data_IF_896410313808
#
_entry.id   IF_896410313808
#
_cell.length_a   1.000
_cell.length_b   1.000
_cell.length_c   1.000
_cell.angle_alpha   90.00
_cell.angle_beta   90.00
_cell.angle_gamma   90.00
#
_symmetry.space_group_name_H-M   'P 1'
#
loop_
_entity.id
_entity.type
_entity.pdbx_description
1 polymer ?
#
# COMPACT_ATOMS: atom_id res chain seq x y z
N UNK A 1 -22.93 -20.98 1.10
CA UNK A 1 -22.27 -21.53 -0.18
C UNK A 1 -22.56 -20.03 -1.01
N UNK A 2 -23.36 -19.00 -0.64
CA UNK A 2 -23.79 -17.85 -1.25
C UNK A 2 -22.11 -17.29 -1.44
N UNK A 3 -21.91 -16.87 0.27
CA UNK A 3 -21.01 -15.92 0.93
C UNK A 3 -19.58 -16.45 0.42
N UNK A 4 -19.47 -18.10 0.16
CA UNK A 4 -18.22 -17.92 0.33
C UNK A 4 -17.83 -17.77 -1.12
N UNK A 5 -19.27 -17.59 -2.67
CA UNK A 5 -18.37 -17.35 -3.78
C UNK A 5 -18.36 -15.58 -3.96
N UNK A 6 -19.30 -14.95 -2.94
CA UNK A 6 -19.12 -13.95 -3.33
C UNK A 6 -17.73 -12.74 -2.67
N UNK A 7 -17.28 -13.92 -1.52
CA UNK A 7 -16.10 -13.42 -0.60
C UNK A 7 -15.05 -13.70 -2.14
N UNK A 8 -15.06 -14.46 -2.98
CA UNK A 8 -14.30 -15.36 -3.78
C UNK A 8 -14.26 -14.36 -4.97
N UNK A 9 -15.34 -13.83 -5.49
CA UNK A 9 -15.31 -13.20 -6.25
C UNK A 9 -14.93 -11.52 -6.22
N UNK A 10 -14.94 -10.97 -4.64
CA UNK A 10 -14.46 -10.07 -4.07
C UNK A 10 -12.75 -9.65 -4.13
N UNK A 11 -12.35 -11.23 -3.50
CA UNK A 11 -10.89 -11.04 -3.35
C UNK A 11 -10.82 -11.34 -5.09
N UNK A 12 -10.83 -11.59 -6.11
CA UNK A 12 -10.08 -11.77 -7.60
C UNK A 12 -10.71 -10.37 -7.94
N UNK A 13 -11.67 -9.64 -7.77
CA UNK A 13 -11.83 -8.23 -8.40
C UNK A 13 -10.79 -7.59 -7.94
N UNK A 14 -10.28 -7.23 -6.46
CA UNK A 14 -9.51 -6.39 -5.85
C UNK A 14 -8.12 -7.32 -6.41
N UNK A 15 -8.21 -8.06 -6.79
CA UNK A 15 -6.56 -8.38 -7.36
C UNK A 15 -6.37 -7.95 -8.93
N UNK A 16 -7.36 -7.91 -9.48
CA UNK A 16 -7.73 -7.65 -10.79
C UNK A 16 -7.18 -6.00 -10.98
N UNK A 17 -8.08 -5.67 -9.99
CA UNK A 17 -8.07 -3.60 -10.09
C UNK A 17 -6.50 -3.41 -9.50
N UNK A 18 -6.02 -4.42 -8.52
CA UNK A 18 -4.43 -4.23 -8.35
C UNK A 18 -3.52 -4.46 -9.36
N UNK A 19 -3.35 -5.31 -10.22
CA UNK A 19 -2.80 -5.87 -11.40
C UNK A 19 -2.92 -5.16 -12.32
N UNK A 20 -4.33 -4.46 -13.01
CA UNK A 20 -4.84 -3.34 -13.76
C UNK A 20 -4.14 -1.66 -13.53
N UNK A 21 -3.95 -1.65 -12.42
CA UNK A 21 -3.04 -0.06 -11.62
C UNK A 21 -2.06 -0.44 -11.55
N UNK A 22 -1.43 -1.52 -11.23
CA UNK A 22 0.49 -1.65 -11.53
C UNK A 22 0.64 -1.14 -12.85
N UNK A 23 0.14 -2.34 -14.18
CA UNK A 23 0.85 -2.05 -15.32
C UNK A 23 0.19 -0.97 -15.95
N UNK A 24 -1.24 -0.23 -15.84
CA UNK A 24 -1.11 0.96 -16.34
C UNK A 24 -0.71 2.12 -16.04
N UNK A 25 -0.75 2.55 -14.95
CA UNK A 25 0.15 3.35 -14.14
C UNK A 25 1.61 3.45 -13.99
N UNK A 26 1.95 2.49 -13.62
CA UNK A 26 3.84 2.33 -12.95
C UNK A 26 4.41 1.82 -14.06
N UNK A 27 4.07 1.15 -15.46
CA UNK A 27 4.41 0.18 -16.46
C UNK A 27 4.28 1.16 -17.65
N UNK A 28 2.82 1.18 -18.02
CA UNK A 28 2.18 2.15 -19.12
C UNK A 28 2.59 3.34 -19.36
N UNK A 29 2.28 4.01 -18.19
CA UNK A 29 2.04 5.64 -17.80
C UNK A 29 3.72 6.30 -17.46
N UNK A 30 4.25 5.76 -15.93
CA UNK A 30 5.85 6.22 -16.35
C UNK A 30 6.69 5.66 -16.67
N UNK A 31 6.82 4.33 -17.25
CA UNK A 31 7.92 4.07 -17.99
C UNK A 31 7.79 4.21 -20.12
N UNK A 32 6.31 4.00 -20.22
CA UNK A 32 6.50 4.01 -21.75
C UNK A 32 6.04 5.38 -22.03
N UNK A 33 4.73 6.14 -21.96
CA UNK A 33 4.08 7.22 -21.90
C UNK A 33 3.78 8.12 -20.79
N UNK A 34 4.46 9.01 -20.49
CA UNK A 34 4.56 9.86 -19.28
C UNK A 34 3.26 11.11 -19.51
N UNK A 35 2.83 11.13 -21.16
CA UNK A 35 2.15 12.05 -21.46
C UNK A 35 0.78 11.63 -22.04
N UNK A 36 0.62 10.08 -22.00
CA UNK A 36 -0.79 9.61 -22.11
C UNK A 36 -1.60 9.76 -21.10
N UNK A 37 -2.98 10.62 -22.08
CA UNK A 37 -3.91 10.95 -21.53
C UNK A 37 -5.01 9.62 -20.74
N UNK A 38 -5.93 10.28 -19.98
CA UNK A 38 -6.12 9.48 -18.78
C UNK A 38 -7.13 8.39 -19.06
N UNK A 39 -7.92 8.69 -20.18
CA UNK A 39 -8.74 7.68 -20.86
C UNK A 39 -8.33 6.48 -21.92
N UNK A 40 -6.35 6.60 -22.46
CA UNK A 40 -5.75 6.12 -22.74
C UNK A 40 -4.95 5.07 -21.74
N UNK A 41 -4.95 5.23 -20.63
CA UNK A 41 -4.32 4.70 -19.24
C UNK A 41 -5.51 3.63 -18.71
N UNK A 42 -6.77 4.21 -18.88
CA UNK A 42 -7.92 3.33 -18.11
C UNK A 42 -8.35 2.04 -19.08
N UNK A 43 -7.82 2.60 -20.47
CA UNK A 43 -8.00 1.66 -21.62
C UNK A 43 -6.95 0.47 -21.63
N UNK A 44 -5.68 0.97 -21.25
CA UNK A 44 -4.67 0.33 -21.30
C UNK A 44 -5.40 -1.04 -20.15
N UNK A 45 -5.59 -0.21 -18.88
CA UNK A 45 -5.94 -1.08 -17.46
C UNK A 45 -6.72 -2.19 -17.97
N UNK A 46 -7.63 -2.05 -18.32
CA UNK A 46 -9.31 -2.58 -19.08
C UNK A 46 -8.56 -3.67 -20.03
N UNK A 47 -7.73 -3.59 -20.95
CA UNK A 47 -6.82 -4.40 -21.72
C UNK A 47 -5.55 -5.33 -20.45
N UNK A 48 -5.57 -4.71 -19.96
CA UNK A 48 -4.13 -5.99 -19.02
C UNK A 48 -5.51 -6.64 -17.97
N UNK A 49 -6.38 -6.18 -17.48
CA UNK A 49 -7.60 -7.29 -16.83
C UNK A 49 -7.98 -8.00 -17.48
N UNK A 50 -8.46 -7.90 -18.70
CA UNK A 50 -8.96 -8.92 -19.70
C UNK A 50 -7.90 -9.82 -20.13
N UNK A 51 -6.32 -9.55 -20.40
CA UNK A 51 -5.30 -10.42 -20.65
C UNK A 51 -5.12 -11.15 -19.50
N UNK A 52 -5.32 -10.57 -18.54
CA UNK A 52 -4.80 -11.40 -17.05
C UNK A 52 -6.01 -12.17 -17.07
N UNK A 53 -7.50 -12.30 -17.05
CA UNK A 53 -8.39 -13.08 -16.79
C UNK A 53 -8.46 -14.50 -17.63
N UNK A 54 -7.63 -14.09 -19.09
CA UNK A 54 -8.27 -15.26 -20.06
C UNK A 54 -6.80 -16.16 -19.30
N UNK A 55 -5.48 -15.46 -19.25
CA UNK A 55 -4.42 -16.26 -18.90
C UNK A 55 -4.71 -17.01 -17.49
N UNK A 56 -5.34 -16.28 -16.67
CA UNK A 56 -5.69 -17.31 -15.14
C UNK A 56 -7.32 -18.23 -15.96
N UNK A 57 -7.66 -17.64 -16.34
CA UNK A 57 -8.77 -18.92 -17.13
C UNK A 57 -8.22 -20.15 -17.76
N UNK A 58 -7.36 -20.33 -19.17
CA UNK A 58 -6.28 -20.69 -19.64
C UNK A 58 -5.61 -21.69 -18.88
N UNK A 59 -4.87 -21.31 -17.96
CA UNK A 59 -3.96 -22.04 -16.68
C UNK A 59 -5.32 -22.76 -15.72
N UNK A 60 -6.46 -21.96 -15.17
CA UNK A 60 -6.93 -22.96 -14.56
C UNK A 60 -7.65 -24.17 -14.81
N UNK A 61 -7.83 -24.08 -16.17
CA UNK A 61 -8.55 -25.05 -17.11
C UNK A 61 -7.69 -26.79 -17.86
N UNK A 62 -6.34 -25.61 -18.11
CA UNK A 62 -5.74 -26.69 -18.63
C UNK A 62 -4.58 -28.03 -18.12
N UNK A 63 -4.26 -27.63 -16.81
CA UNK A 63 -3.74 -28.03 -15.31
C UNK A 63 -4.53 -28.66 -14.50
N UNK A 64 -5.09 -29.95 -14.34
CA UNK A 64 -5.66 -30.36 -13.13
C UNK A 64 -4.92 -31.06 -12.22
N UNK A 65 -3.74 -30.59 -12.14
CA UNK A 65 -2.98 -31.06 -11.06
C UNK A 65 -2.57 -29.72 -10.70
N UNK A 66 -3.03 -28.54 -11.07
CA UNK A 66 -2.34 -27.34 -10.54
C UNK A 66 -2.68 -27.27 -8.40
N UNK A 67 -1.52 -26.91 -7.88
CA UNK A 67 -1.70 -26.99 -6.73
C UNK A 67 -1.21 -25.74 -6.37
N UNK A 68 -2.70 -25.36 -5.64
CA UNK A 68 -2.71 -23.71 -5.80
C UNK A 68 -2.16 -23.46 -3.85
N UNK A 69 -1.50 -24.90 -3.25
CA UNK A 69 -1.08 -24.75 -1.80
C UNK A 69 0.79 -24.48 -2.15
N UNK A 70 1.07 -25.18 -3.62
CA UNK A 70 2.05 -24.52 -3.81
C UNK A 70 2.40 -23.07 -4.27
N UNK A 71 1.71 -22.50 -4.86
CA UNK A 71 1.88 -21.31 -5.68
C UNK A 71 1.31 -20.23 -4.50
N UNK A 72 0.28 -20.62 -3.48
CA UNK A 72 0.23 -19.73 -2.30
C UNK A 72 1.77 -19.60 -1.96
N UNK A 73 2.68 -20.79 -1.47
CA UNK A 73 4.19 -20.85 -0.66
C UNK A 73 5.07 -19.67 -1.76
N UNK A 74 5.31 -19.89 -3.11
CA UNK A 74 6.01 -19.05 -3.72
C UNK A 74 5.55 -17.59 -3.32
N UNK A 75 4.25 -17.17 -3.76
CA UNK A 75 3.72 -15.97 -3.51
C UNK A 75 4.17 -15.52 -2.05
N UNK A 76 3.94 -16.08 -1.28
CA UNK A 76 4.32 -15.86 0.15
C UNK A 76 5.40 -15.13 0.20
N UNK A 77 6.74 -16.53 -0.18
CA UNK A 77 8.00 -16.16 -0.52
C UNK A 77 8.55 -15.42 -1.19
N UNK A 78 8.13 -14.88 -2.00
CA UNK A 78 8.50 -13.68 -2.74
C UNK A 78 7.55 -12.51 -1.84
N UNK A 79 6.79 -12.18 -1.03
CA UNK A 79 6.09 -11.42 -1.14
C UNK A 79 7.00 -10.78 0.38
N UNK A 80 7.45 -11.81 1.19
CA UNK A 80 8.06 -11.74 2.46
C UNK A 80 9.52 -11.09 2.26
N UNK A 81 10.06 -10.67 1.19
CA UNK A 81 11.29 -10.64 0.58
C UNK A 81 10.98 -8.77 0.44
N UNK A 82 9.60 -8.10 0.67
CA UNK A 82 9.57 -7.12 0.70
C UNK A 82 9.47 -6.06 2.18
N UNK A 83 8.88 -6.78 2.98
CA UNK A 83 9.56 -6.62 4.49
C UNK A 83 10.55 -6.00 4.99
N UNK A 84 11.83 -6.81 5.01
CA UNK A 84 12.99 -6.17 5.43
C UNK A 84 13.74 -5.24 4.63
N UNK A 85 12.92 -4.97 3.11
CA UNK A 85 13.22 -3.61 2.23
C UNK A 85 12.59 -2.58 2.86
N UNK A 86 11.26 -2.43 2.96
CA UNK A 86 10.71 -1.81 3.53
C UNK A 86 10.90 -1.39 4.75
N UNK A 87 10.75 -1.83 5.59
CA UNK A 87 11.32 -1.67 6.98
C UNK A 87 12.68 -0.75 7.45
N UNK A 88 13.51 -1.39 6.58
CA UNK A 88 15.03 -0.44 6.27
C UNK A 88 14.82 0.85 5.95
N UNK A 89 14.23 0.80 4.91
CA UNK A 89 13.91 1.96 4.16
C UNK A 89 13.18 2.96 4.79
N UNK A 90 12.09 2.52 5.91
CA UNK A 90 10.95 3.60 6.52
C UNK A 90 11.70 4.10 7.94
N UNK A 91 12.74 3.06 8.82
CA UNK A 91 13.55 3.40 9.98
C UNK A 91 14.60 3.83 9.91
N UNK A 92 15.34 3.17 8.49
CA UNK A 92 16.86 3.79 8.65
C UNK A 92 17.21 4.67 7.61
N UNK A 93 17.40 6.04 8.04
CA UNK A 93 17.38 7.17 7.27
C UNK A 93 18.63 7.16 6.40
N UNK A 94 19.42 6.78 6.30
CA UNK A 94 21.08 6.24 5.78
C UNK A 94 20.91 5.26 5.28
N UNK A 95 19.41 4.45 5.01
CA UNK A 95 19.53 3.59 3.76
C UNK A 95 19.64 3.60 2.47
N UNK A 96 20.57 2.74 1.54
CA UNK A 96 20.30 3.46 0.25
C UNK A 96 19.46 2.42 -0.44
N UNK A 97 18.84 3.33 -1.89
CA UNK A 97 18.08 2.80 -2.18
C UNK A 97 18.62 1.85 -3.15
N UNK A 98 20.06 1.74 -3.26
CA UNK A 98 21.16 0.85 -4.01
C UNK A 98 21.14 -0.81 -3.54
N UNK A 99 21.18 -0.44 -2.45
CA UNK A 99 21.68 -1.67 -1.62
C UNK A 99 20.25 -2.30 -1.04
N UNK A 100 19.45 -1.57 -1.11
CA UNK A 100 18.21 -1.87 -0.58
C UNK A 100 17.56 -2.81 -2.17
N UNK A 101 17.51 -2.35 -3.32
CA UNK A 101 17.30 -2.91 -4.72
C UNK A 101 18.48 -4.66 -4.80
N UNK A 102 19.57 -4.31 -4.58
CA UNK A 102 20.14 -5.11 -4.81
C UNK A 102 19.82 -6.37 -3.78
N UNK A 103 19.57 -5.92 -2.76
CA UNK A 103 19.45 -6.91 -1.18
C UNK A 103 18.03 -7.54 -1.70
N UNK A 104 16.77 -7.07 -2.18
CA UNK A 104 15.68 -7.64 -2.61
C UNK A 104 15.58 -8.50 -4.00
N UNK A 105 16.77 -8.01 -4.73
CA UNK A 105 16.78 -9.11 -5.77
C UNK A 105 17.63 -10.44 -5.77
N UNK A 106 18.06 -10.29 -4.93
CA UNK A 106 18.67 -11.57 -3.94
C UNK A 106 17.78 -12.26 -3.13
N UNK A 107 17.08 -11.27 -2.57
CA UNK A 107 15.85 -12.38 -1.89
C UNK A 107 15.13 -13.27 -2.78
N UNK A 108 14.42 -12.65 -3.55
CA UNK A 108 13.81 -12.89 -5.03
C UNK A 108 14.88 -14.20 -5.27
N UNK A 109 15.66 -14.15 -5.82
CA UNK A 109 17.05 -15.28 -6.57
C UNK A 109 17.17 -16.51 -5.54
N UNK A 110 16.65 -15.79 -4.25
CA UNK A 110 17.25 -16.93 -3.41
C UNK A 110 16.17 -18.08 -3.50
N UNK A 111 15.03 -17.25 -3.11
CA UNK A 111 13.43 -18.21 -3.45
C UNK A 111 13.68 -18.84 -3.98
N UNK A 112 13.87 -18.09 -5.36
CA UNK A 112 13.74 -19.00 -6.67
C UNK A 112 14.90 -20.44 -6.86
N UNK A 113 16.19 -19.86 -5.79
CA UNK A 113 16.95 -21.24 -6.45
C UNK A 113 16.81 -22.24 -5.20
N UNK A 114 15.83 -21.86 -4.05
CA UNK A 114 15.49 -23.14 -3.37
C UNK A 114 14.28 -23.74 -3.42
N UNK A 115 13.81 -23.33 -4.17
CA UNK A 115 12.29 -23.52 -4.10
C UNK A 115 12.31 -24.47 -5.74
N UNK A 116 13.06 -24.17 -6.53
CA UNK A 116 13.47 -25.38 -7.98
C UNK A 116 14.76 -26.28 -7.36
N UNK A 117 15.43 -25.46 -7.16
CA UNK A 117 17.14 -26.42 -6.63
C UNK A 117 16.92 -27.34 -5.77
N UNK A 118 16.27 -27.16 -4.34
CA UNK A 118 16.46 -28.21 -3.29
C UNK A 118 15.07 -28.72 -2.83
N UNK A 119 13.62 -27.71 -3.14
CA UNK A 119 12.74 -28.69 -2.77
C UNK A 119 12.24 -30.12 -4.04
N UNK A 120 12.79 -30.17 -4.79
CA UNK A 120 12.91 -30.88 -5.55
C UNK A 120 13.48 -32.65 -5.61
N UNK A 121 14.68 -32.59 -4.36
CA UNK A 121 15.34 -33.27 -4.26
C UNK A 121 14.56 -34.09 -2.67
N UNK A 122 14.17 -33.81 -1.99
CA UNK A 122 13.45 -34.81 -0.97
C UNK A 122 14.27 -33.65 -0.06
N UNK A 123 15.40 -32.75 0.58
CA UNK A 123 15.70 -32.46 1.54
C UNK A 123 15.04 -31.44 2.02
N UNK A 124 14.49 -31.92 3.08
CA UNK A 124 14.01 -31.01 4.42
C UNK A 124 14.73 -29.91 4.61
N UNK A 125 14.61 -28.88 3.76
CA UNK A 125 15.33 -27.59 4.05
C UNK A 125 14.91 -26.99 5.98
N UNK A 126 15.64 -26.62 6.48
CA UNK A 126 15.15 -26.49 8.06
C UNK A 126 13.92 -25.78 8.15
N UNK A 127 14.13 -24.67 7.33
CA UNK A 127 13.01 -23.34 7.35
C UNK A 127 13.07 -23.50 6.06
N UNK A 128 11.46 -22.44 5.63
CA UNK A 128 10.66 -22.73 4.78
C UNK A 128 11.64 -21.48 3.69
N UNK A 129 11.39 -21.71 2.45
CA UNK A 129 12.36 -21.40 1.32
C UNK A 129 11.98 -19.16 1.40
N UNK A 130 10.96 -19.22 2.09
CA UNK A 130 10.61 -17.47 1.79
C UNK A 130 11.52 -16.78 3.12
N UNK A 131 11.89 -17.60 4.06
CA UNK A 131 12.97 -17.27 5.42
C UNK A 131 14.41 -17.18 4.79
N UNK A 132 14.75 -18.33 4.45
CA UNK A 132 16.23 -17.86 3.23
C UNK A 132 16.59 -16.99 3.05
N UNK A 133 15.29 -16.45 1.58
CA UNK A 133 15.59 -15.42 1.05
C UNK A 133 15.54 -14.30 1.77
N UNK A 134 14.78 -13.61 3.04
CA UNK A 134 15.07 -12.34 3.69
C UNK A 134 16.30 -12.72 4.49
N UNK A 135 16.84 -13.71 5.20
CA UNK A 135 18.48 -13.69 5.54
C UNK A 135 18.93 -13.45 4.35
N UNK A 136 19.32 -14.34 3.30
CA UNK A 136 19.67 -13.35 2.01
C UNK A 136 19.73 -12.19 1.85
N UNK A 137 18.41 -11.20 1.50
CA UNK A 137 18.17 -9.76 1.37
C UNK A 137 18.68 -9.26 2.65
N UNK A 138 18.54 -9.40 3.78
CA UNK A 138 18.64 -8.59 4.99
C UNK A 138 20.49 -8.83 4.86
N UNK A 139 21.33 -9.74 5.01
CA UNK A 139 22.28 -9.98 5.01
C UNK A 139 23.20 -9.33 4.01
N UNK A 140 22.82 -9.26 2.28
CA UNK A 140 23.33 -8.79 1.69
C UNK A 140 23.11 -7.02 1.65
N UNK A 141 21.97 -6.93 1.68
CA UNK A 141 21.77 -5.36 2.38
C UNK A 141 22.60 -4.76 3.53
N UNK A 142 22.86 -5.07 4.45
CA UNK A 142 23.78 -4.89 5.51
C UNK A 142 25.30 -5.11 4.93
N UNK A 143 25.46 -6.16 4.16
CA UNK A 143 26.69 -6.12 3.82
C UNK A 143 27.28 -4.73 2.76
N UNK A 144 26.20 -4.67 1.71
CA UNK A 144 26.20 -3.68 0.75
C UNK A 144 26.29 -2.14 1.51
N UNK A 145 25.45 -2.08 2.56
CA UNK A 145 25.42 -0.92 3.59
C UNK A 145 26.97 -0.23 4.44
N UNK A 146 28.05 -1.47 5.15
CA UNK A 146 28.77 -1.31 5.87
C UNK A 146 29.89 -1.23 4.67
N UNK A 147 30.01 -2.27 4.04
CA UNK A 147 31.28 -3.08 2.62
C UNK A 147 31.69 -1.76 1.37
N UNK A 148 30.30 -0.87 0.82
CA UNK A 148 30.83 -0.50 -0.05
C UNK A 148 30.59 1.33 0.60
N UNK A 149 31.88 1.85 -1.03
CA UNK A 149 31.99 3.40 -0.41
C UNK A 149 30.86 4.40 -0.41
N UNK A 150 30.74 5.06 0.34
CA UNK A 150 29.66 5.73 0.75
C UNK A 150 29.10 6.37 -0.30
N UNK A 151 29.96 7.06 -1.53
CA UNK A 151 29.60 7.80 -2.43
C UNK A 151 29.00 7.06 -3.86
N UNK A 152 29.02 5.71 -3.70
CA UNK A 152 27.85 4.58 -4.61
C UNK A 152 26.92 4.40 -3.98
N UNK A 153 26.60 4.81 -2.67
CA UNK A 153 25.60 4.52 -1.64
C UNK A 153 24.38 6.02 -1.33
N UNK A 154 25.53 6.76 -1.52
CA UNK A 154 24.71 8.45 -1.63
C UNK A 154 23.53 8.54 -2.55
N UNK A 155 22.46 8.44 -1.77
CA UNK A 155 21.27 9.32 -2.63
C UNK A 155 20.72 10.18 -2.06
N UNK A 156 21.90 11.28 -1.88
CA UNK A 156 21.27 12.76 -1.26
C UNK A 156 21.48 13.51 -2.97
N UNK A 157 22.14 12.84 -3.85
CA UNK A 157 22.08 14.07 -5.18
C UNK A 157 20.51 13.29 -6.20
N UNK A 158 19.81 12.31 -5.49
CA UNK A 158 18.91 11.30 -5.94
C UNK A 158 17.59 12.23 -6.16
N UNK A 159 17.17 13.35 -7.19
CA UNK A 159 16.14 14.24 -7.64
C UNK A 159 15.02 12.72 -7.05
N UNK A 160 14.40 13.09 -6.06
CA UNK A 160 13.40 12.21 -5.56
C UNK A 160 12.12 13.12 -6.46
N UNK A 161 11.16 12.33 -7.07
CA UNK A 161 10.53 12.43 -7.98
C UNK A 161 8.67 12.98 -6.39
N UNK A 162 9.14 14.05 -6.27
CA UNK A 162 7.64 14.99 -5.52
C UNK A 162 7.14 15.43 -6.52
N UNK A 163 5.93 14.18 -7.21
CA UNK A 163 5.33 14.46 -8.22
C UNK A 163 4.34 15.53 -8.07
N UNK A 164 3.70 15.81 -6.70
CA UNK A 164 2.97 16.87 -6.12
C UNK A 164 3.07 18.01 -5.64
N UNK A 165 3.04 18.68 -6.42
CA UNK A 165 2.67 20.26 -5.80
C UNK A 165 2.42 20.40 -4.55
N UNK A 166 1.29 19.40 -4.17
CA UNK A 166 0.41 19.44 -2.81
C UNK A 166 1.22 18.67 -1.45
N UNK A 167 2.12 18.11 -1.94
CA UNK A 167 2.98 17.43 -0.99
C UNK A 167 3.76 18.16 -0.69
N UNK A 168 4.72 18.88 -1.50
CA UNK A 168 5.57 19.89 -1.85
C UNK A 168 5.45 21.18 -0.62
N UNK A 169 4.20 21.47 -0.73
CA UNK A 169 3.39 22.55 -0.14
C UNK A 169 3.32 22.29 1.11
N UNK A 170 2.77 20.92 1.55
CA UNK A 170 2.40 20.77 2.71
C UNK A 170 3.67 20.53 3.67
N UNK A 171 4.52 19.72 3.13
CA UNK A 171 5.77 19.50 3.96
C UNK A 171 6.82 20.07 3.76
N UNK A 172 7.52 20.95 2.24
CA UNK A 172 8.55 21.19 2.34
C UNK A 172 9.14 20.51 1.01
N UNK A 173 10.26 20.67 0.80
CA UNK A 173 11.02 20.23 -0.40
C UNK A 173 12.27 19.36 0.17
N UNK A 174 12.42 19.81 1.64
CA UNK A 174 13.75 18.77 2.15
C UNK A 174 12.46 17.42 2.34
N UNK A 175 13.85 15.90 2.30
CA UNK A 175 13.55 14.95 3.08
C UNK A 175 12.68 14.44 4.11
N UNK A 176 11.63 13.88 4.05
CA UNK A 176 10.98 13.72 5.73
C UNK A 176 11.55 12.56 6.32
N UNK A 177 12.27 13.13 7.43
CA UNK A 177 13.14 12.40 8.14
C UNK A 177 11.76 12.12 9.40
N UNK A 178 12.21 10.92 10.40
CA UNK A 178 11.47 10.79 11.60
C UNK A 178 11.49 11.84 12.50
N UNK A 179 12.60 12.26 12.88
CA UNK A 179 12.78 13.84 13.28
C UNK A 179 11.70 14.96 13.08
N UNK A 180 11.86 15.09 11.34
CA UNK A 180 10.95 15.71 11.32
C UNK A 180 9.35 15.25 11.26
N UNK A 181 9.31 13.98 11.01
CA UNK A 181 7.62 13.59 10.80
C UNK A 181 7.27 14.05 12.53
N UNK A 182 7.73 13.68 13.46
CA UNK A 182 7.82 14.35 15.10
C UNK A 182 7.35 15.05 15.48
N UNK A 183 8.01 16.38 14.44
CA UNK A 183 8.03 18.08 15.30
C UNK A 183 6.78 18.27 14.28
N UNK A 184 6.31 17.55 12.85
CA UNK A 184 5.23 17.93 12.30
C UNK A 184 3.87 17.78 13.02
N UNK A 185 4.13 16.40 13.42
CA UNK A 185 3.28 15.82 13.98
C UNK A 185 2.67 16.12 15.47
N UNK A 186 4.27 16.06 16.33
CA UNK A 186 3.78 16.96 17.77
C UNK A 186 3.64 18.02 17.44
N UNK A 187 3.43 19.13 17.04
CA UNK A 187 3.09 20.46 16.94
C UNK A 187 1.77 20.78 15.86
N UNK A 188 1.40 19.82 15.47
CA UNK A 188 0.32 20.24 14.50
C UNK A 188 -0.88 19.42 15.08
N UNK A 189 -0.93 18.23 15.87
CA UNK A 189 -1.91 17.37 15.84
C UNK A 189 -1.96 16.54 17.21
N UNK A 190 -2.72 16.78 17.98
CA UNK A 190 -3.25 16.11 19.49
C UNK A 190 -3.90 14.83 18.68
N UNK A 191 -3.26 13.95 18.28
CA UNK A 191 -3.78 12.51 17.68
C UNK A 191 -3.16 11.59 18.97
N UNK A 192 -3.84 11.22 19.82
CA UNK A 192 -3.96 9.91 20.76
C UNK A 192 -3.97 8.85 20.03
N UNK A 193 -2.48 8.66 20.04
CA UNK A 193 -2.48 6.83 18.85
C UNK A 193 -2.65 5.66 19.96
N UNK A 194 -3.17 4.78 19.55
CA UNK A 194 -3.61 3.66 20.39
C UNK A 194 -2.90 3.03 21.48
N UNK A 195 -1.15 3.46 20.41
CA UNK A 195 -0.10 2.98 21.06
C UNK A 195 0.37 3.79 22.52
N UNK A 196 -0.09 5.04 22.38
CA UNK A 196 0.21 6.04 23.83
C UNK A 196 -0.58 5.51 24.78
N UNK A 197 -2.01 4.80 24.85
CA UNK A 197 -2.62 4.68 26.15
C UNK A 197 -2.83 3.29 26.08
N UNK A 198 -3.06 2.94 27.87
CA UNK A 198 -2.63 1.63 28.15
C UNK A 198 -4.18 0.69 27.39
N UNK A 199 -4.82 0.97 27.09
CA UNK A 199 -5.64 -0.19 26.97
C UNK A 199 -5.71 -0.11 25.23
N UNK A 200 -5.02 0.96 24.77
CA UNK A 200 -4.85 0.60 23.35
C UNK A 200 -3.39 -0.13 22.78
N UNK A 201 -2.17 -0.03 23.97
CA UNK A 201 -1.43 -0.73 23.91
C UNK A 201 -2.25 -2.73 24.01
N UNK A 202 -2.56 -2.79 24.89
CA UNK A 202 -3.22 -4.14 25.33
C UNK A 202 -4.06 -4.79 24.36
N UNK A 203 -4.91 -4.04 23.60
CA UNK A 203 -5.63 -4.33 22.17
C UNK A 203 -4.90 -4.78 21.58
N UNK A 204 -3.61 -3.88 21.07
CA UNK A 204 -2.74 -4.05 20.36
C UNK A 204 -1.81 -5.64 20.47
N UNK A 205 -1.36 -5.90 21.77
CA UNK A 205 -0.66 -6.94 22.38
C UNK A 205 -1.81 -8.44 21.74
N UNK A 206 -3.04 -8.15 22.26
CA UNK A 206 -4.16 -8.98 22.45
C UNK A 206 -4.05 -9.51 21.15
N UNK A 207 -4.39 -8.49 19.79
CA UNK A 207 -4.72 -8.69 18.27
C UNK A 207 -2.95 -9.26 18.02
N UNK A 208 -1.93 -9.07 18.03
CA UNK A 208 -1.03 -9.52 17.78
C UNK A 208 -0.47 -11.06 18.34
N UNK A 209 -0.73 -11.22 19.95
CA UNK A 209 -0.82 -12.56 20.53
C UNK A 209 -1.80 -13.89 19.25
N UNK A 210 -3.26 -13.61 19.40
CA UNK A 210 -4.04 -13.81 18.39
C UNK A 210 -3.77 -13.93 17.06
N UNK A 211 -2.54 -13.53 16.54
CA UNK A 211 -2.09 -13.62 14.95
C UNK A 211 -0.98 -14.76 14.82
N UNK A 212 -0.27 -14.86 16.31
CA UNK A 212 0.57 -16.44 16.19
C UNK A 212 0.43 -17.27 16.95
N UNK A 213 -0.34 -17.28 17.92
CA UNK A 213 -1.14 -18.14 18.76
C UNK A 213 -1.65 -19.22 17.69
N UNK A 214 -2.58 -18.87 16.84
CA UNK A 214 -3.26 -20.24 16.25
C UNK A 214 -2.37 -21.11 15.77
N UNK A 215 -0.88 -20.59 15.42
CA UNK A 215 -0.28 -21.64 14.74
C UNK A 215 -0.29 -23.11 15.56
N UNK A 216 -0.25 -24.40 15.29
CA UNK A 216 -0.55 -25.45 15.45
C UNK A 216 0.55 -26.29 15.70
N UNK A 217 1.11 -25.36 17.46
CA UNK A 217 2.51 -25.72 18.11
C UNK A 217 1.93 -26.92 19.06
N UNK A 218 0.62 -26.92 19.66
CA UNK A 218 -0.24 -28.07 20.59
C UNK A 218 -0.53 -29.28 19.77
N UNK A 219 -0.03 -29.62 18.31
CA UNK A 219 -1.03 -30.55 18.29
C UNK A 219 0.54 -31.35 17.66
N UNK A 220 0.00 -32.95 17.25
CA UNK A 220 1.04 -33.68 16.80
C UNK A 220 0.89 -33.38 14.90
N UNK A 221 2.03 -33.57 14.78
CA UNK A 221 1.53 -33.35 13.17
C UNK A 221 1.59 -34.13 12.75
N UNK A 222 0.48 -34.00 11.86
CA UNK A 222 -0.86 -35.67 11.06
C UNK A 222 -2.16 -35.39 12.15
N UNK A 223 -2.16 -35.55 13.07
CA UNK A 223 -3.21 -35.83 14.55
C UNK A 223 -4.57 -34.79 13.74
N UNK A 224 -5.53 -35.56 13.00
CA UNK A 224 -7.11 -34.69 12.74
C UNK A 224 -7.25 -35.13 13.59
N UNK A 225 -7.83 -34.32 14.75
CA UNK A 225 -8.84 -33.76 15.77
C UNK A 225 -9.55 -33.42 15.33
N UNK A 226 -10.93 -33.82 15.06
CA UNK A 226 -12.09 -33.35 14.31
C UNK A 226 -13.13 -32.89 15.33
N UNK A 227 -13.31 -31.62 15.84
CA UNK A 227 -14.62 -30.96 16.60
C UNK A 227 -15.44 -30.21 15.70
N UNK A 228 -16.81 -30.22 16.03
CA UNK A 228 -17.80 -29.73 15.34
C UNK A 228 -17.90 -30.20 13.86
N UNK A 229 -17.19 -30.82 13.22
CA UNK A 229 -17.01 -31.42 11.72
C UNK A 229 -15.77 -30.70 11.21
N UNK A 230 -15.24 -30.00 12.30
CA UNK A 230 -14.06 -29.33 11.63
C UNK A 230 -12.76 -29.38 12.20
N UNK A 231 -11.59 -29.25 11.48
CA UNK A 231 -10.29 -29.76 12.49
C UNK A 231 -10.05 -28.88 13.19
N UNK A 232 -9.62 -29.24 14.32
CA UNK A 232 -9.54 -28.15 16.03
C UNK A 232 -8.80 -27.36 15.74
N UNK A 233 -7.56 -27.54 14.89
CA UNK A 233 -6.79 -26.37 14.27
C UNK A 233 -7.49 -25.30 13.65
N UNK A 234 -8.40 -25.68 12.92
CA UNK A 234 -8.91 -24.64 12.06
C UNK A 234 -10.15 -24.02 12.94
N UNK A 235 -11.05 -24.87 13.89
CA UNK A 235 -11.63 -23.82 15.24
C UNK A 235 -10.83 -23.00 15.95
N UNK A 236 -9.70 -23.59 16.49
CA UNK A 236 -8.52 -22.22 16.77
C UNK A 236 -8.49 -21.10 16.59
N UNK A 237 -8.04 -21.01 15.06
CA UNK A 237 -7.84 -20.18 13.74
C UNK A 237 -8.92 -19.24 13.73
N UNK A 238 -10.24 -19.87 13.89
CA UNK A 238 -11.25 -19.08 13.37
C UNK A 238 -11.34 -18.09 14.72
N UNK A 239 -11.59 -18.89 15.68
CA UNK A 239 -11.71 -18.19 17.15
C UNK A 239 -10.80 -17.20 17.75
N UNK A 240 -9.25 -17.35 17.57
CA UNK A 240 -8.32 -16.34 17.81
C UNK A 240 -8.49 -15.27 16.59
N UNK A 241 -8.40 -15.52 15.57
CA UNK A 241 -8.97 -14.63 14.34
C UNK A 241 -10.09 -13.48 14.64
N UNK A 242 -11.31 -13.89 15.32
CA UNK A 242 -12.55 -13.70 15.79
C UNK A 242 -12.05 -12.21 17.22
N UNK A 243 -11.14 -12.94 17.90
CA UNK A 243 -10.67 -12.24 18.95
C UNK A 243 -9.89 -11.14 18.36
N UNK A 244 -8.98 -11.28 17.95
CA UNK A 244 -8.12 -10.28 17.20
C UNK A 244 -8.87 -9.20 16.14
N UNK A 245 -10.32 -9.42 15.52
CA UNK A 245 -10.68 -8.62 15.09
C UNK A 245 -11.38 -7.82 16.27
N UNK A 246 -11.56 -8.08 17.25
CA UNK A 246 -12.79 -7.21 18.08
C UNK A 246 -11.70 -6.93 18.68
N UNK A 247 -10.05 -7.31 18.93
CA UNK A 247 -9.30 -6.46 19.69
C UNK A 247 -8.74 -4.94 18.78
N UNK A 248 -8.99 -5.36 17.59
CA UNK A 248 -8.59 -4.15 16.65
C UNK A 248 -9.65 -3.51 16.74
N UNK A 249 -11.17 -3.63 16.84
CA UNK A 249 -11.87 -2.71 17.06
C UNK A 249 -11.76 -1.60 18.02
N UNK A 250 -11.40 -2.91 19.42
CA UNK A 250 -10.87 -1.58 20.61
C UNK A 250 -10.06 -0.63 20.16
N UNK A 251 -8.96 -1.15 19.37
CA UNK A 251 -7.49 0.02 19.38
C UNK A 251 -8.08 0.52 18.30
N UNK A 252 -9.12 0.58 17.53
CA UNK A 252 -9.72 1.81 16.28
C UNK A 252 -10.40 2.84 17.24
N UNK A 253 -11.35 2.66 18.17
CA UNK A 253 -11.90 3.05 19.04
C UNK A 253 -11.21 3.89 20.30
N UNK A 254 -9.70 3.59 20.39
CA UNK A 254 -8.77 4.08 21.54
C UNK A 254 -7.80 5.37 20.51
N UNK A 255 -8.21 5.72 19.58
CA UNK A 255 -7.40 6.64 18.41
C UNK A 255 -8.69 7.97 18.20
N UNK A 256 -8.33 8.99 18.43
CA UNK A 256 -8.87 10.15 18.26
C UNK A 256 -7.89 11.15 17.76
N UNK A 257 -8.45 11.74 16.69
CA UNK A 257 -7.96 12.78 16.00
C UNK A 257 -8.61 14.20 16.63
N UNK A 258 -8.00 15.28 16.30
CA UNK A 258 -8.61 16.49 16.95
C UNK A 258 -10.25 17.16 16.70
N UNK A 259 -10.53 16.32 15.48
CA UNK A 259 -12.44 16.74 14.81
C UNK A 259 -13.31 16.32 16.20
N UNK A 260 -12.52 15.65 17.26
CA UNK A 260 -13.62 14.87 18.76
C UNK A 260 -13.05 15.73 19.87
N UNK A 261 -12.07 16.40 20.00
CA UNK A 261 -12.04 17.23 21.13
C UNK A 261 -11.48 18.73 20.81
N UNK A 262 -12.49 19.44 19.80
CA UNK A 262 -12.69 20.82 20.09
C UNK A 262 -13.90 21.56 19.80
N UNK A 263 -14.70 22.15 20.98
CA UNK A 263 -15.64 22.73 20.88
C UNK A 263 -14.47 23.83 21.50
N UNK A 264 -13.41 24.70 20.33
CA UNK A 264 -12.67 25.64 20.75
C UNK A 264 -12.72 27.05 19.70
N UNK A 265 -12.45 28.19 20.02
CA UNK A 265 -12.78 29.34 18.90
C UNK A 265 -11.44 29.25 17.91
N UNK A 266 -10.50 28.90 17.76
CA UNK A 266 -9.55 29.06 16.69
C UNK A 266 -8.65 28.15 16.21
N UNK A 267 -9.41 28.30 15.07
CA UNK A 267 -8.88 27.96 13.63
C UNK A 267 -10.07 27.89 12.10
N UNK A 268 -9.85 28.94 11.65
CA UNK A 268 -10.80 28.63 10.06
C UNK A 268 -10.15 27.76 9.14
N UNK A 269 -11.15 26.89 9.08
CA UNK A 269 -10.42 25.42 8.25
C UNK A 269 -12.07 25.55 8.34
N UNK A 270 -13.33 25.32 6.92
CA UNK A 270 -14.36 24.86 6.70
C UNK A 270 -14.71 23.67 6.67
N UNK A 271 -15.58 23.13 7.70
CA UNK A 271 -15.61 21.66 7.89
C UNK A 271 -15.63 20.97 6.84
N UNK A 272 -15.96 19.34 6.87
CA UNK A 272 -16.09 18.90 5.24
C UNK A 272 -17.46 18.98 5.15
N UNK A 273 -18.34 19.09 5.74
CA UNK A 273 -19.53 19.67 5.70
C UNK A 273 -20.06 20.57 4.94
N UNK A 274 -19.44 21.81 5.63
CA UNK A 274 -19.22 22.92 4.60
C UNK A 274 -18.61 23.08 3.27
N UNK A 275 -17.94 22.51 3.24
CA UNK A 275 -17.32 22.42 1.80
C UNK A 275 -17.98 21.23 0.87
N UNK A 276 -18.83 20.05 1.59
CA UNK A 276 -19.81 19.60 0.59
C UNK A 276 -21.31 20.43 0.60
N UNK A 277 -21.12 21.23 1.26
CA UNK A 277 -22.80 22.33 1.41
C UNK A 277 -22.39 23.40 0.08
N UNK A 278 -21.03 23.92 0.21
CA UNK A 278 -20.25 24.36 -0.82
C UNK A 278 -20.58 24.12 -2.51
N UNK A 279 -20.22 22.83 -2.38
CA UNK A 279 -20.31 22.19 -3.77
C UNK A 279 -22.02 21.40 -4.14
N UNK A 280 -22.41 21.28 -3.14
CA UNK A 280 -24.13 21.45 -3.54
C UNK A 280 -24.68 22.36 -4.14
N UNK A 281 -23.80 23.20 -3.81
CA UNK A 281 -24.69 24.92 -4.06
C UNK A 281 -24.21 25.49 -5.42
N UNK A 282 -23.12 24.33 -5.90
CA UNK A 282 -22.48 24.71 -7.05
C UNK A 282 -23.47 24.32 -8.34
N UNK A 283 -24.92 24.29 -8.09
CA UNK A 283 -26.18 24.12 -8.90
C UNK A 283 -25.11 24.90 -10.22
N UNK A 284 -25.48 24.51 -11.92
CA UNK A 284 -25.24 25.00 -13.29
C UNK A 284 -25.59 26.78 -13.34
N UNK A 285 -24.99 27.10 -14.05
CA UNK A 285 -25.06 28.38 -14.62
C UNK A 285 -24.43 28.05 -16.15
N UNK A 286 -25.37 27.89 -17.09
CA UNK A 286 -25.08 28.11 -18.54
C UNK A 286 -24.71 27.18 -19.31
N UNK A 287 -24.95 26.10 -19.34
CA UNK A 287 -24.64 25.57 -20.65
C UNK A 287 -25.12 25.90 -22.29
N UNK A 288 -26.76 26.31 -21.18
CA UNK A 288 -27.80 26.86 -23.05
C UNK A 288 -26.93 28.07 -23.36
N UNK A 289 -26.10 28.82 -23.20
CA UNK A 289 -25.60 30.01 -24.05
C UNK A 289 -24.77 29.98 -25.34
N UNK A 290 -24.04 28.99 -25.31
CA UNK A 290 -23.24 28.33 -26.04
C UNK A 290 -23.99 27.88 -27.70
N UNK A 291 -24.74 27.70 -27.87
CA UNK A 291 -25.14 26.86 -29.12
C UNK A 291 -26.48 27.68 -29.79
N UNK A 292 -26.51 29.16 -29.89
CA UNK A 292 -27.08 30.20 -30.65
C UNK A 292 -25.97 30.85 -31.47
N UNK A 293 -26.03 30.97 -32.72
CA UNK A 293 -24.59 31.30 -33.13
C UNK A 293 -24.87 32.95 -34.09
N UNK A 294 -23.23 33.45 -34.08
CA UNK A 294 -22.77 34.08 -35.00
C UNK A 294 -23.36 35.83 -35.31
N UNK A 295 -22.81 36.38 -36.00
CA UNK A 295 -21.19 37.40 -35.66
C UNK A 295 -21.64 38.29 -35.39
N UNK A 296 -20.44 39.47 -35.36
CA UNK A 296 -19.91 40.74 -35.74
C UNK A 296 -20.17 41.61 -35.34
N UNK A 297 -19.30 42.82 -34.81
CA UNK A 297 -19.57 43.69 -34.59
C UNK A 297 -18.41 44.68 -33.66
N UNK A 298 -17.36 45.61 -34.76
CA UNK A 298 -16.06 46.25 -34.27
C UNK A 298 -17.23 48.01 -33.55
N UNK A 299 -16.20 48.18 -32.53
CA UNK A 299 -16.19 49.80 -32.46
C UNK A 299 -15.46 49.87 -31.41
N UNK A 300 -14.43 50.84 -31.53
CA UNK A 300 -13.48 51.73 -30.63
C UNK A 300 -13.95 51.93 -29.45
N UNK A 301 -12.94 52.57 -28.74
CA UNK A 301 -13.54 54.11 -28.02
C UNK A 301 -12.71 54.01 -26.08
N UNK A 302 -11.39 54.90 -26.44
CA UNK A 302 -10.63 55.57 -25.24
C UNK A 302 -9.94 54.56 -24.71
N UNK A 303 -8.48 55.30 -25.18
CA UNK A 303 -6.76 55.80 -24.33
C UNK A 303 -6.40 56.81 -23.23
N UNK A 304 -6.18 56.68 -22.34
CA UNK A 304 -5.49 57.51 -21.22
C UNK A 304 -6.76 58.56 -20.59
N UNK A 305 -6.00 57.95 -19.21
CA UNK A 305 -5.86 59.06 -18.43
C UNK A 305 -5.31 58.68 -16.78
N UNK A 306 -4.31 58.27 -16.74
CA UNK A 306 -4.04 58.82 -14.88
C UNK A 306 -2.54 58.52 -14.60
N UNK A 307 -2.05 58.94 -14.95
CA UNK A 307 -0.31 59.46 -14.00
C UNK A 307 -0.51 60.94 -13.95
N UNK A 308 0.27 60.82 -12.87
CA UNK A 308 0.49 62.03 -12.19
C UNK A 308 -0.54 63.55 -11.77
N UNK A 309 -0.55 63.37 -10.11
CA UNK A 309 -0.19 64.78 -9.39
C UNK A 309 -0.46 64.32 -8.16
N UNK A 310 0.31 63.85 -7.60
CA UNK A 310 0.80 64.55 -5.95
C UNK A 310 1.89 63.57 -5.62
#
# INVERSE_FOLDING_TARGET
MTSAIAAIMSTADSALIGVSNTLSVEVFKDLMSPHAEERTVVLAGKCVSTMTIIVALVWGTTDPNLDTGIMANWQNGLLIQAVPTFLSGLFWEEASSRSLIIGLLTGWTTVVLVEFGYTGKGTDTIMSSGVWGCLGNTAVFLFLQFFLDPEYLDDSKRKYDVPEARVTKQFGESRLTVAHINTIMGIGMRTTEPVSQPLGQAALLVMLMCVFLPLPFYGEAGALEIALSIPSWALVIIFLNAVAVLAGYVAIFCWSTRDQLEGSPLLHLPSFKSTMTRLSQVDSPDISAREAGQPAGISRGNIAENEAHL
#
